data_IF_931226079433
#
_entry.id   IF_931226079433
#
_cell.length_a   1.000
_cell.length_b   1.000
_cell.length_c   1.000
_cell.angle_alpha   90.00
_cell.angle_beta   90.00
_cell.angle_gamma   90.00
#
_symmetry.space_group_name_H-M   'P 1'
#
loop_
_entity.id
_entity.type
_entity.pdbx_description
1 polymer ?
#
# COMPACT_ATOMS: atom_id res chain seq x y z
N UNK A 1 -12.08 8.23 -17.61
CA UNK A 1 -11.49 7.38 -16.29
C UNK A 1 -12.36 5.90 -15.51
N UNK A 2 -11.64 4.90 -15.74
CA UNK A 2 -12.24 4.05 -15.37
C UNK A 2 -11.71 3.68 -13.59
N UNK A 3 -13.22 3.68 -12.84
CA UNK A 3 -12.54 3.65 -11.11
C UNK A 3 -12.63 2.21 -10.89
N UNK A 4 -11.27 1.91 -10.04
CA UNK A 4 -10.91 0.81 -9.94
C UNK A 4 -12.29 0.35 -9.01
N UNK A 5 -12.58 -1.13 -9.48
CA UNK A 5 -14.06 -1.54 -8.75
C UNK A 5 -13.33 -2.34 -7.81
N UNK A 6 -14.07 -2.11 -6.46
CA UNK A 6 -13.40 -2.64 -5.14
C UNK A 6 -13.63 -3.69 -5.57
N UNK A 7 -13.22 -4.85 -4.61
CA UNK A 7 -13.77 -6.35 -4.95
C UNK A 7 -15.54 -6.80 -4.23
N UNK A 8 -15.68 -5.71 -3.97
CA UNK A 8 -16.85 -6.06 -3.25
C UNK A 8 -18.12 -4.71 -4.28
N UNK A 9 -17.86 -4.79 -5.14
CA UNK A 9 -18.67 -3.58 -6.22
C UNK A 9 -18.89 -1.95 -5.37
N UNK A 10 -17.96 -1.57 -4.96
CA UNK A 10 -17.92 -0.65 -4.13
C UNK A 10 -17.27 0.96 -4.63
N UNK A 11 -18.03 1.39 -5.44
CA UNK A 11 -16.99 2.55 -5.85
C UNK A 11 -16.74 3.63 -4.71
N UNK A 12 -15.77 3.29 -4.17
CA UNK A 12 -14.74 4.30 -3.23
C UNK A 12 -15.33 5.44 -3.82
N UNK A 13 -15.36 6.31 -2.28
CA UNK A 13 -15.48 7.98 -2.51
C UNK A 13 -13.41 8.02 -3.04
N UNK A 14 -13.77 9.37 -3.44
CA UNK A 14 -12.20 10.12 -3.83
C UNK A 14 -11.33 10.02 -2.25
N UNK A 15 -10.49 9.76 -1.96
CA UNK A 15 -9.32 9.76 -0.61
C UNK A 15 -9.60 11.36 0.39
N UNK A 16 -10.05 10.94 1.36
CA UNK A 16 -10.36 12.60 1.74
C UNK A 16 -9.11 12.09 2.73
N UNK A 17 -8.04 13.33 2.83
CA UNK A 17 -5.99 12.69 3.02
C UNK A 17 -6.54 12.99 4.14
N UNK A 18 -7.43 13.65 5.19
CA UNK A 18 -7.11 13.36 6.52
C UNK A 18 -7.91 11.81 7.55
N UNK A 19 -9.05 11.71 6.87
CA UNK A 19 -8.61 10.37 7.25
C UNK A 19 -7.95 9.08 6.75
N UNK A 20 -7.58 9.24 5.51
CA UNK A 20 -6.63 8.49 4.98
C UNK A 20 -5.42 8.53 5.51
N UNK A 21 -4.81 9.75 6.13
CA UNK A 21 -3.90 9.57 6.86
C UNK A 21 -3.66 8.73 8.30
N UNK A 22 -4.79 8.87 8.69
CA UNK A 22 -5.50 8.39 9.95
C UNK A 22 -4.93 6.99 10.23
N UNK A 23 -5.75 6.08 8.86
CA UNK A 23 -5.31 4.77 8.60
C UNK A 23 -4.34 4.33 8.30
N UNK A 24 -3.82 5.00 7.22
CA UNK A 24 -1.97 4.96 7.42
C UNK A 24 -1.26 5.06 8.47
N UNK A 25 -0.87 5.97 9.11
CA UNK A 25 -0.66 6.04 10.39
C UNK A 25 -0.87 5.08 11.58
N UNK A 26 -1.92 4.46 11.63
CA UNK A 26 -2.04 3.97 12.53
C UNK A 26 -1.81 2.17 12.06
N UNK A 27 -1.77 2.18 10.40
CA UNK A 27 -0.95 0.92 9.59
C UNK A 27 0.43 0.54 10.53
N UNK A 28 0.91 1.71 10.48
CA UNK A 28 2.09 1.83 10.38
C UNK A 28 2.51 1.81 12.09
N UNK A 29 1.60 2.49 12.88
CA UNK A 29 1.78 1.81 14.06
C UNK A 29 1.97 0.34 14.87
N UNK A 30 0.87 -0.06 14.01
CA UNK A 30 0.61 -1.86 13.73
C UNK A 30 2.08 -2.64 13.45
N UNK A 31 2.35 -2.08 12.49
CA UNK A 31 3.74 -2.70 11.96
C UNK A 31 4.72 -2.54 12.98
N UNK A 32 5.25 -1.09 13.17
CA UNK A 32 6.34 -1.15 13.59
C UNK A 32 5.77 -1.77 15.23
N UNK A 33 4.92 -2.19 16.02
CA UNK A 33 4.54 -2.51 17.22
C UNK A 33 4.77 -3.55 16.88
N UNK A 34 4.78 -5.03 15.73
CA UNK A 34 4.96 -5.82 15.89
C UNK A 34 6.57 -6.52 15.18
N UNK A 35 7.42 -5.35 15.19
CA UNK A 35 8.26 -5.15 14.45
C UNK A 35 8.63 -6.12 12.78
N UNK A 36 7.84 -6.02 12.34
CA UNK A 36 7.30 -6.19 10.57
C UNK A 36 7.84 -5.01 9.80
N UNK A 37 8.25 -5.29 8.51
CA UNK A 37 8.70 -4.56 7.76
C UNK A 37 8.02 -3.85 7.24
N UNK A 38 7.56 -3.38 6.69
CA UNK A 38 6.79 -2.10 5.47
C UNK A 38 6.99 -1.40 4.97
N UNK A 39 6.74 -1.04 3.83
CA UNK A 39 6.65 0.21 2.99
C UNK A 39 5.64 0.12 2.25
N UNK A 40 5.55 1.45 1.67
CA UNK A 40 4.20 2.51 0.89
C UNK A 40 4.74 1.09 -0.36
N UNK A 41 3.91 0.91 -1.32
CA UNK A 41 4.06 -0.12 -2.89
C UNK A 41 2.73 0.64 -4.00
N UNK A 42 3.39 0.29 -4.86
CA UNK A 42 2.21 0.51 -6.27
C UNK A 42 1.78 2.03 -6.48
N UNK A 43 0.77 2.05 -6.38
CA UNK A 43 0.24 3.58 -6.42
C UNK A 43 -0.13 4.45 -5.15
N UNK A 44 -0.15 3.94 -4.28
CA UNK A 44 0.10 5.33 -3.07
C UNK A 44 1.79 5.60 -2.90
N UNK A 45 3.09 4.58 -3.15
CA UNK A 45 4.11 4.76 -3.47
C UNK A 45 4.32 5.92 -4.32
N UNK A 46 3.79 5.46 -5.75
CA UNK A 46 4.03 6.36 -6.77
C UNK A 46 3.00 7.79 -6.60
N UNK A 47 2.25 7.83 -5.53
CA UNK A 47 1.57 8.76 -5.46
C UNK A 47 2.61 10.16 -4.49
N UNK A 48 3.01 9.46 -3.50
CA UNK A 48 4.33 10.13 -2.65
C UNK A 48 5.02 10.52 -3.29
N UNK A 49 5.90 9.65 -4.22
CA UNK A 49 6.99 10.12 -4.67
C UNK A 49 6.85 11.12 -6.08
N UNK A 50 6.00 10.77 -6.89
CA UNK A 50 6.17 11.69 -8.04
C UNK A 50 5.08 13.12 -7.48
N UNK A 51 3.92 12.78 -6.63
CA UNK A 51 2.92 13.68 -6.65
C UNK A 51 3.13 14.54 -5.71
N UNK A 52 3.63 13.76 -4.59
CA UNK A 52 3.82 14.89 -2.95
C UNK A 52 2.64 14.13 -2.30
N UNK A 53 1.55 13.31 -2.82
CA UNK A 53 0.50 12.66 -1.71
C UNK A 53 -0.01 11.66 -2.93
N UNK A 54 -1.66 11.34 -2.24
CA UNK A 54 -2.20 11.06 -2.76
C UNK A 54 -2.66 11.05 -4.32
N UNK A 55 -2.77 9.99 -4.94
CA UNK A 55 -3.26 10.26 -6.87
C UNK A 55 -4.93 10.27 -6.61
N UNK A 56 -5.22 11.69 -7.33
CA UNK A 56 -6.23 11.88 -7.75
C UNK A 56 -7.73 10.39 -7.86
N UNK A 57 -8.41 10.34 -7.47
CA UNK A 57 -9.11 9.28 -7.78
C UNK A 57 -8.86 7.99 -7.50
N UNK A 58 -7.40 7.64 -6.95
CA UNK A 58 -6.96 6.53 -6.25
C UNK A 58 -7.60 6.50 -4.85
N UNK A 59 -7.79 5.37 -4.09
CA UNK A 59 -8.54 5.10 -2.44
C UNK A 59 -8.58 4.24 -1.86
N UNK A 60 -7.39 3.59 -2.23
CA UNK A 60 -6.62 1.93 -1.80
C UNK A 60 -5.26 2.92 -0.95
N UNK A 61 -4.92 1.84 -0.28
CA UNK A 61 -3.04 2.09 0.51
C UNK A 61 -3.06 0.83 0.54
N UNK A 62 -2.07 0.63 -0.73
CA UNK A 62 -0.74 -0.01 -1.08
C UNK A 62 0.38 -0.59 -0.35
N UNK A 63 0.34 -1.53 0.00
CA UNK A 63 1.49 -2.00 1.29
C UNK A 63 2.22 -3.03 0.57
N UNK A 64 3.79 -3.02 1.05
CA UNK A 64 4.17 -4.57 1.26
C UNK A 64 5.00 -4.69 2.52
N UNK A 65 4.47 -5.67 2.76
CA UNK A 65 4.96 -6.62 4.04
C UNK A 65 6.19 -7.67 4.09
N UNK A 66 7.04 -7.49 4.62
CA UNK A 66 7.86 -8.57 4.37
C UNK A 66 8.24 -9.50 5.98
N UNK A 67 7.30 -10.76 5.70
CA UNK A 67 7.01 -11.42 6.91
C UNK A 67 7.07 -12.90 6.72
N UNK A 68 7.35 -13.50 7.66
CA UNK A 68 6.51 -14.89 7.95
C UNK A 68 5.08 -14.96 7.83
N UNK A 69 4.95 -16.74 7.57
CA UNK A 69 3.45 -16.71 8.20
C UNK A 69 2.93 -16.31 8.92
N UNK A 70 3.93 -16.93 10.59
CA UNK A 70 3.54 -16.40 11.57
C UNK A 70 3.16 -14.60 11.76
N UNK A 71 4.41 -14.15 11.57
CA UNK A 71 4.35 -12.81 11.67
C UNK A 71 2.69 -12.50 10.46
N UNK A 72 2.56 -12.94 9.17
CA UNK A 72 1.43 -12.42 9.19
C UNK A 72 0.12 -12.88 9.62
N UNK A 73 -0.03 -13.97 10.34
CA UNK A 73 -1.02 -13.94 11.14
C UNK A 73 -1.04 -13.10 12.22
N UNK A 74 0.07 -12.56 13.06
CA UNK A 74 0.01 -11.64 13.85
C UNK A 74 -0.28 -10.45 13.42
N UNK A 75 0.02 -10.14 12.44
CA UNK A 75 -0.75 -8.99 11.58
C UNK A 75 -1.80 -8.87 11.45
N UNK A 76 -2.74 -9.75 10.69
CA UNK A 76 -3.70 -9.83 10.68
C UNK A 76 -4.79 -10.06 11.87
N UNK A 77 -4.18 -10.62 13.20
CA UNK A 77 -5.36 -10.49 14.06
C UNK A 77 -4.89 -9.11 14.63
N UNK A 78 -3.97 -8.30 14.72
CA UNK A 78 -3.59 -7.25 15.44
C UNK A 78 -4.65 -6.18 14.99
N UNK A 79 -4.41 -6.10 13.24
CA UNK A 79 -5.56 -5.39 12.26
C UNK A 79 -7.02 -5.75 13.11
N UNK A 80 -7.21 -6.49 12.79
CA UNK A 80 -8.56 -7.21 13.88
C UNK A 80 -8.50 -6.05 14.64
N UNK A 81 -7.94 -6.42 15.67
CA UNK A 81 -8.35 -6.00 17.21
C UNK A 81 -7.77 -4.51 16.89
N UNK A 82 -7.48 -3.58 16.22
CA UNK A 82 -7.85 -2.19 15.75
C UNK A 82 -9.08 -1.39 14.79
N UNK A 83 -9.69 -2.62 14.45
CA UNK A 83 -11.14 -2.15 13.55
C UNK A 83 -10.54 -2.10 12.30
N UNK A 84 -9.76 -3.06 12.09
CA UNK A 84 -9.46 -3.37 10.30
C UNK A 84 -10.14 -4.55 9.87
N UNK A 85 -11.20 -4.52 9.24
CA UNK A 85 -11.97 -5.51 8.70
C UNK A 85 -11.20 -6.21 7.16
N UNK A 86 -11.38 -7.79 7.73
CA UNK A 86 -10.74 -8.81 6.54
C UNK A 86 -11.10 -8.80 6.21
N UNK A 87 -10.91 -8.43 4.52
CA UNK A 87 -11.64 -8.77 3.62
C UNK A 87 -11.27 -10.41 2.75
N UNK A 88 -11.10 -10.02 1.05
CA UNK A 88 -10.43 -11.19 0.46
C UNK A 88 -9.08 -11.27 0.79
N UNK A 89 -8.31 -12.67 0.60
CA UNK A 89 -7.20 -13.07 0.52
C UNK A 89 -6.86 -13.72 -0.66
N UNK A 90 -5.62 -13.74 -1.19
CA UNK A 90 -5.48 -14.14 -2.47
C UNK A 90 -4.19 -14.68 -1.92
N UNK A 91 -4.06 -15.92 -2.92
CA UNK A 91 -2.50 -16.90 -2.57
C UNK A 91 -1.68 -16.33 -3.85
N UNK A 92 -0.50 -17.11 -3.15
CA UNK A 92 0.59 -16.88 -5.00
C UNK A 92 -0.68 -17.41 -6.47
N UNK A 93 0.16 -16.03 -7.82
CA UNK A 93 1.78 -15.78 -6.75
C UNK A 93 1.31 -14.18 -6.49
N UNK A 94 -0.06 -13.97 -6.10
CA UNK A 94 -0.33 -12.92 -5.76
C UNK A 94 0.10 -12.21 -4.55
N UNK A 95 -0.10 -13.78 -3.53
CA UNK A 95 0.14 -13.39 -2.02
C UNK A 95 -0.28 -12.19 -1.27
N UNK A 96 -1.39 -11.67 -1.65
CA UNK A 96 -1.80 -10.49 -1.09
C UNK A 96 -3.01 -10.38 -0.06
N UNK A 97 -3.64 -9.61 0.83
CA UNK A 97 -4.62 -9.20 1.69
C UNK A 97 -5.47 -8.50 1.34
N UNK A 98 -6.90 -8.12 1.63
CA UNK A 98 -7.36 -6.75 1.23
C UNK A 98 -8.13 -6.60 3.01
N UNK A 99 -7.90 -5.56 3.51
CA UNK A 99 -8.53 -4.58 4.79
C UNK A 99 -9.09 -3.72 4.61
N UNK A 100 -10.45 -3.28 5.27
CA UNK A 100 -11.33 -2.18 5.18
C UNK A 100 -11.57 -1.24 6.65
N UNK A 101 -10.86 0.05 6.61
CA UNK A 101 -10.99 0.70 7.95
C UNK A 101 -11.50 2.19 7.23
N UNK A 102 -12.67 2.80 8.01
CA UNK A 102 -13.28 4.00 7.56
C UNK A 102 -13.38 3.72 5.84
N UNK A 103 -14.05 2.83 5.43
CA UNK A 103 -14.25 2.72 3.83
C UNK A 103 -12.90 2.79 3.01
N UNK A 104 -11.60 2.89 3.76
CA UNK A 104 -10.44 2.93 3.14
C UNK A 104 -9.53 1.41 3.00
N UNK A 105 -9.75 1.13 1.74
CA UNK A 105 -8.99 -0.27 1.18
C UNK A 105 -7.91 -0.19 1.70
N UNK A 106 -6.91 -1.15 2.81
CA UNK A 106 -5.83 -1.29 2.30
C UNK A 106 -5.81 -2.98 1.98
N UNK A 107 -4.80 -2.87 1.21
CA UNK A 107 -3.90 -3.95 0.15
C UNK A 107 -2.72 -4.27 0.21
N UNK A 108 -2.51 -5.10 1.14
CA UNK A 108 -1.36 -5.70 1.65
C UNK A 108 -0.52 -6.94 0.93
N UNK A 109 0.49 -6.64 0.18
CA UNK A 109 1.01 -7.38 -0.55
C UNK A 109 2.45 -8.26 0.11
N UNK A 110 2.28 -9.93 0.80
CA UNK A 110 3.07 -10.01 1.36
C UNK A 110 4.61 -10.29 0.37
N UNK A 111 5.62 -10.26 0.91
CA UNK A 111 6.49 -10.91 -0.21
C UNK A 111 8.07 -10.90 0.73
N UNK A 112 8.92 -11.49 0.24
CA UNK A 112 9.93 -11.93 0.74
C UNK A 112 10.97 -10.85 0.58
N UNK A 113 12.43 -10.71 1.97
CA UNK A 113 13.29 -10.00 1.08
C UNK A 113 14.07 -9.91 0.57
N UNK A 114 14.84 -9.11 -1.00
CA UNK A 114 15.48 -9.58 -2.16
C UNK A 114 14.95 -8.47 -3.01
N UNK A 115 15.49 -8.13 -4.23
CA UNK A 115 15.48 -7.30 -4.72
C UNK A 115 15.13 -5.77 -4.41
N UNK A 116 14.01 -5.37 -4.44
CA UNK A 116 13.68 -3.78 -3.74
C UNK A 116 13.52 -3.71 -2.60
N UNK A 117 13.53 -4.68 -1.36
CA UNK A 117 12.95 -5.27 -0.36
C UNK A 117 13.84 -5.83 0.73
N UNK A 118 14.95 -5.95 0.66
CA UNK A 118 16.23 -5.97 1.54
C UNK A 118 16.60 -4.42 1.85
N UNK A 119 16.20 -3.33 1.61
CA UNK A 119 16.47 -2.46 2.44
C UNK A 119 15.15 -1.37 2.02
N UNK A 120 15.26 -0.42 2.53
CA UNK A 120 13.99 0.37 2.34
C UNK A 120 14.65 1.80 1.91
N UNK A 121 13.92 2.50 0.95
CA UNK A 121 14.36 3.71 0.88
C UNK A 121 13.12 4.81 1.58
N UNK A 122 13.16 6.00 1.49
CA UNK A 122 12.35 6.50 2.32
C UNK A 122 11.44 7.78 1.42
N UNK A 123 10.33 8.25 1.44
CA UNK A 123 9.40 9.88 0.95
C UNK A 123 9.23 10.43 1.81
N UNK A 124 9.17 11.77 1.93
CA UNK A 124 8.41 12.54 2.77
C UNK A 124 7.22 12.91 2.57
N UNK A 125 5.86 12.95 3.43
CA UNK A 125 4.72 13.18 3.01
C UNK A 125 4.50 14.12 4.42
N UNK A 126 3.72 15.06 3.89
CA UNK A 126 3.39 16.38 5.59
C UNK A 126 4.72 16.42 6.58
N UNK A 127 5.70 16.25 6.76
CA UNK A 127 6.62 16.53 7.34
C UNK A 127 7.31 15.10 8.09
N UNK A 128 6.81 13.73 7.56
CA UNK A 128 6.55 12.32 7.78
C UNK A 128 7.43 11.98 7.18
N UNK A 129 9.02 11.20 7.41
CA UNK A 129 9.32 9.92 6.96
C UNK A 129 8.11 8.25 6.28
N UNK A 130 8.40 8.19 5.16
CA UNK A 130 7.52 6.96 4.79
C UNK A 130 8.67 5.89 4.36
N UNK A 131 8.56 4.64 4.67
CA UNK A 131 9.36 3.83 4.05
C UNK A 131 8.77 3.27 2.49
N UNK A 132 9.53 3.41 1.49
CA UNK A 132 9.61 2.61 0.23
C UNK A 132 10.38 1.87 -0.22
N UNK A 133 10.32 0.80 -1.11
CA UNK A 133 11.22 0.02 -1.91
C UNK A 133 12.35 0.55 -2.32
N UNK A 134 13.32 -0.05 -2.58
CA UNK A 134 14.37 0.49 -2.78
C UNK A 134 15.37 -0.21 -3.72
N UNK A 135 16.25 0.46 -4.67
CA UNK A 135 15.81 1.88 -5.16
C UNK A 135 14.58 1.77 -6.09
N UNK A 136 14.10 3.08 -5.32
CA UNK A 136 12.94 3.21 -5.67
C UNK A 136 12.04 3.42 -7.01
N UNK A 137 13.02 4.63 -7.90
CA UNK A 137 13.13 4.64 -9.49
C UNK A 137 12.91 3.54 -10.42
N UNK A 138 13.88 2.69 -9.91
CA UNK A 138 13.82 0.88 -10.98
C UNK A 138 12.03 0.51 -10.18
N UNK A 139 11.98 0.07 -9.06
CA UNK A 139 10.59 -0.15 -8.40
C UNK A 139 9.40 0.43 -9.44
N UNK A 140 9.64 1.64 -9.36
CA UNK A 140 8.43 2.51 -9.77
C UNK A 140 8.57 1.96 -11.70
N UNK A 141 9.69 2.07 -12.08
CA UNK A 141 9.80 1.68 -13.69
C UNK A 141 9.33 0.10 -13.82
N UNK A 142 9.41 -1.06 -13.25
CA UNK A 142 8.78 -2.05 -13.14
C UNK A 142 7.06 -2.48 -13.03
N UNK A 143 6.66 -1.32 -12.20
CA UNK A 143 5.58 -1.29 -12.35
C UNK A 143 4.89 -0.24 -13.21
N UNK A 144 5.21 0.84 -13.13
CA UNK A 144 4.61 1.66 -14.50
C UNK A 144 5.25 2.39 -15.45
N UNK A 145 4.59 2.14 -16.64
CA UNK A 145 5.50 2.91 -17.86
C UNK A 145 5.57 4.32 -17.73
N UNK A 146 6.53 4.98 -18.05
CA UNK A 146 6.94 6.27 -17.85
C UNK A 146 6.13 6.84 -16.28
N UNK A 147 6.24 6.25 -15.09
CA UNK A 147 5.53 6.91 -13.70
C UNK A 147 6.31 7.99 -13.73
N UNK A 148 6.67 8.75 -14.12
CA UNK A 148 6.97 10.64 -13.92
C UNK A 148 6.35 11.30 -14.21
N UNK A 149 5.92 10.62 -15.52
CA UNK A 149 4.73 11.39 -16.28
C UNK A 149 3.38 11.54 -15.71
N UNK A 150 2.51 12.26 -15.15
CA UNK A 150 1.14 12.54 -14.79
C UNK A 150 0.26 12.32 -16.02
N UNK A 151 -0.09 11.35 -16.38
CA UNK A 151 -1.40 11.26 -17.63
C UNK A 151 -2.43 9.96 -16.84
N UNK A 152 -3.55 10.44 -17.82
CA UNK A 152 -4.49 9.28 -17.49
C UNK A 152 -4.26 7.79 -18.17
N UNK A 153 -3.63 7.24 -17.55
CA UNK A 153 -3.03 6.39 -17.90
C UNK A 153 -3.64 4.97 -17.13
N UNK A 154 -3.97 3.71 -17.65
CA UNK A 154 -4.71 2.44 -17.37
C UNK A 154 -3.56 2.44 -16.45
N UNK A 155 -3.11 2.60 -15.49
CA UNK A 155 -1.84 1.77 -14.22
C UNK A 155 -2.10 0.14 -14.64
N UNK A 156 -0.79 -0.15 -15.16
CA UNK A 156 -0.38 -1.70 -15.50
C UNK A 156 0.45 -2.14 -14.28
N UNK A 157 -0.51 -3.10 -13.52
CA UNK A 157 0.10 -3.89 -12.67
C UNK A 157 1.50 -4.52 -12.95
N UNK A 158 2.42 -4.72 -13.09
CA UNK A 158 3.10 -5.82 -13.31
C UNK A 158 4.27 -6.42 -12.05
N UNK A 159 3.59 -7.07 -11.16
CA UNK A 159 4.31 -7.20 -10.09
C UNK A 159 3.80 -8.62 -9.19
#
# INVERSE_FOLDING_TARGET
MSRKKYPYGIVGPSIIPKTTDKVLDEFFQITKQLKIRTCLAAGLCLGFVRDGGYIDGDNDLDMVAICTDDERNKLTNALKEHGFDAGRSFPPPHNNAHFHKNRILVDIYFRTPGKYYSQFGSVVYKGKSYPVPYPVEKYLSTCYTNWRVKENQAIQYYG
#
